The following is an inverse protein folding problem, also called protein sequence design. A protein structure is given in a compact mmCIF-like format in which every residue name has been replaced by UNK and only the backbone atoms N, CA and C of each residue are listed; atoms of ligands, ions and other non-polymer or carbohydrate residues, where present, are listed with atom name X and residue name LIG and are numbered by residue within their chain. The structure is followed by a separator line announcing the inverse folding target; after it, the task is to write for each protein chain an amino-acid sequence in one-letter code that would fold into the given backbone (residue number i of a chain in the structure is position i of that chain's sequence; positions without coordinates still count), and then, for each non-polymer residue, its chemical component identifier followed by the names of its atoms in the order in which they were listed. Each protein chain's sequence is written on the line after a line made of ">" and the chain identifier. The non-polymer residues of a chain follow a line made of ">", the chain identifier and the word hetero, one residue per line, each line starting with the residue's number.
data_IF_704637319843
#
_entry.id   IF_704637319843
#
_cell.length_a   1.000
_cell.length_b   1.000
_cell.length_c   1.000
_cell.angle_alpha   90.00
_cell.angle_beta   90.00
_cell.angle_gamma   90.00
#
_symmetry.space_group_name_H-M   'P 1'
#
loop_
_entity.id
_entity.type
_entity.pdbx_description
1 polymer ?
#
# COMPACT_ATOMS: atom_id res chain seq x y z
N UNK A 1 20.20 10.34 -5.07
CA UNK A 1 20.38 10.54 -3.43
C UNK A 1 18.70 9.88 -2.94
N UNK A 2 18.92 9.00 -2.43
CA UNK A 2 17.19 8.87 -1.64
C UNK A 2 17.36 9.56 -0.15
N UNK A 3 16.50 9.47 0.25
CA UNK A 3 16.47 10.47 1.33
C UNK A 3 16.41 9.05 2.83
N UNK A 4 17.20 10.23 3.90
CA UNK A 4 17.71 9.06 5.07
C UNK A 4 16.44 8.14 5.44
N UNK A 5 15.16 8.55 5.25
CA UNK A 5 13.78 7.54 5.70
C UNK A 5 13.75 6.24 4.84
N UNK A 6 13.60 6.94 3.33
CA UNK A 6 14.12 5.61 2.51
C UNK A 6 14.66 4.47 3.01
N UNK A 7 16.15 4.96 2.98
CA UNK A 7 17.46 4.12 3.50
C UNK A 7 17.27 3.53 4.73
N UNK A 8 16.28 4.21 6.07
CA UNK A 8 15.91 3.42 6.99
C UNK A 8 14.74 2.39 6.67
N UNK A 9 13.96 2.63 5.93
CA UNK A 9 12.77 1.76 5.75
C UNK A 9 13.90 0.41 5.09
N UNK A 10 14.58 0.68 4.13
CA UNK A 10 15.45 -0.74 3.50
C UNK A 10 15.96 -1.51 4.13
N UNK A 11 16.82 -0.98 5.23
CA UNK A 11 16.96 -1.73 6.48
C UNK A 11 17.12 -2.34 7.19
N UNK A 12 15.64 -1.78 7.84
CA UNK A 12 14.59 -2.56 8.59
C UNK A 12 13.68 -3.29 7.93
N UNK A 13 13.60 -3.49 6.73
CA UNK A 13 12.75 -4.35 5.81
C UNK A 13 13.82 -5.55 5.80
N UNK A 14 15.00 -5.20 5.37
CA UNK A 14 15.94 -6.60 5.17
C UNK A 14 16.00 -7.15 6.28
N UNK A 15 16.32 -6.12 7.58
CA UNK A 15 16.49 -6.85 8.85
C UNK A 15 15.08 -7.78 9.43
N UNK A 16 13.92 -7.44 8.83
CA UNK A 16 12.75 -7.99 9.48
C UNK A 16 12.52 -8.15 11.08
N UNK A 17 13.61 -7.31 11.54
CA UNK A 17 13.35 -6.94 13.47
C UNK A 17 13.47 -5.62 13.29
N UNK A 18 13.49 -5.29 14.60
CA UNK A 18 13.87 -4.34 15.20
C UNK A 18 15.30 -4.13 15.35
N UNK A 19 16.11 -2.73 15.21
CA UNK A 19 17.26 -2.53 15.19
C UNK A 19 17.55 -1.41 16.36
N UNK A 20 19.15 -1.43 16.57
CA UNK A 20 19.62 -0.41 17.19
C UNK A 20 19.59 0.74 16.53
N UNK A 21 19.52 1.76 16.43
CA UNK A 21 19.80 3.18 15.83
C UNK A 21 21.40 3.39 15.46
N UNK A 22 22.30 2.63 16.40
CA UNK A 22 23.84 2.75 15.85
C UNK A 22 23.90 1.47 14.48
N UNK A 23 23.39 0.69 14.73
CA UNK A 23 23.28 -1.02 13.71
C UNK A 23 22.48 -0.56 12.38
N UNK A 24 21.54 0.31 12.15
CA UNK A 24 20.89 1.15 11.04
C UNK A 24 21.84 2.35 10.78
N UNK A 25 22.35 2.81 11.34
CA UNK A 25 23.49 3.90 10.86
C UNK A 25 24.49 2.87 10.37
N UNK A 26 25.09 1.97 10.68
CA UNK A 26 26.08 0.91 10.50
C UNK A 26 25.73 0.40 8.86
N UNK A 27 24.99 -0.23 9.03
CA UNK A 27 24.18 -1.10 7.59
C UNK A 27 24.03 0.02 6.51
N UNK A 28 23.18 1.33 6.98
CA UNK A 28 23.25 2.26 5.77
C UNK A 28 24.74 2.84 4.99
N UNK A 29 25.85 2.83 6.33
CA UNK A 29 26.84 2.99 5.58
C UNK A 29 27.87 1.75 4.81
N UNK A 30 27.72 0.79 5.25
CA UNK A 30 28.13 -0.35 4.98
C UNK A 30 27.39 -0.67 3.47
N UNK A 31 26.39 -0.46 3.26
CA UNK A 31 25.20 -0.50 1.59
C UNK A 31 26.05 0.31 0.72
N UNK A 32 26.64 1.45 1.24
CA UNK A 32 26.98 2.66 0.15
C UNK A 32 26.32 3.91 0.17
N UNK A 33 24.86 3.20 0.76
CA UNK A 33 23.51 4.01 -0.07
C UNK A 33 23.73 5.38 0.13
N UNK A 34 24.18 5.73 1.71
CA UNK A 34 23.70 6.97 2.25
C UNK A 34 25.32 7.28 2.96
N UNK A 35 26.47 7.71 2.47
CA UNK A 35 27.60 8.31 3.44
C UNK A 35 26.96 9.95 2.95
N UNK A 36 28.11 10.49 4.44
CA UNK A 36 28.43 11.72 4.59
C UNK A 36 29.05 12.23 3.32
N UNK A 37 29.37 13.18 3.11
CA UNK A 37 30.64 14.18 2.75
C UNK A 37 32.28 13.61 3.26
N UNK A 38 32.38 13.51 4.67
CA UNK A 38 32.98 12.68 5.07
C UNK A 38 33.61 11.57 5.33
N UNK A 39 32.88 11.14 4.34
CA UNK A 39 32.89 9.05 4.56
C UNK A 39 32.78 8.43 5.81
N UNK A 40 31.94 9.75 6.88
CA UNK A 40 31.62 8.74 7.79
C UNK A 40 29.97 8.23 7.97
N UNK A 41 29.47 7.48 8.61
CA UNK A 41 27.97 6.76 8.91
C UNK A 41 27.01 8.14 9.38
N UNK A 42 26.35 7.89 8.89
CA UNK A 42 25.21 8.84 9.59
C UNK A 42 25.23 9.01 11.03
N UNK A 43 25.07 10.08 12.10
CA UNK A 43 25.16 9.77 13.09
C UNK A 43 23.56 9.20 13.37
N UNK A 44 23.73 8.35 14.74
CA UNK A 44 22.85 8.40 15.46
C UNK A 44 21.67 8.87 15.71
N UNK A 45 22.42 10.32 16.16
CA UNK A 45 20.85 10.94 16.62
C UNK A 45 20.10 11.63 15.33
N UNK A 46 20.67 11.61 14.37
CA UNK A 46 20.31 12.12 12.90
C UNK A 46 19.07 10.90 12.75
N UNK A 47 19.36 9.21 12.92
CA UNK A 47 18.68 8.34 12.33
C UNK A 47 17.05 8.57 13.68
N UNK A 48 17.54 9.06 14.62
CA UNK A 48 16.63 9.14 15.73
C UNK A 48 15.46 9.88 15.70
N UNK A 49 16.66 11.28 15.57
CA UNK A 49 15.42 12.32 14.96
C UNK A 49 14.91 12.66 13.55
N UNK A 50 15.76 11.39 12.61
CA UNK A 50 14.31 10.71 11.90
C UNK A 50 13.25 10.21 11.88
N UNK A 51 13.43 9.26 12.63
CA UNK A 51 12.56 8.13 13.24
C UNK A 51 11.19 9.35 13.72
N UNK A 52 11.73 9.96 14.62
CA UNK A 52 10.75 10.72 15.27
C UNK A 52 10.06 12.04 14.35
N UNK A 53 10.46 11.76 13.08
CA UNK A 53 9.70 13.00 12.29
C UNK A 53 8.83 12.25 11.36
N UNK A 54 8.80 10.62 11.26
CA UNK A 54 7.93 9.54 10.61
C UNK A 54 7.17 8.42 11.67
N UNK A 55 6.31 8.83 12.45
CA UNK A 55 5.85 8.05 13.38
C UNK A 55 4.92 7.00 12.73
N UNK A 56 4.44 7.22 11.73
CA UNK A 56 3.59 6.64 11.02
C UNK A 56 4.71 5.24 10.43
N UNK A 57 5.87 5.68 10.02
CA UNK A 57 6.62 4.59 9.39
C UNK A 57 8.20 3.72 9.92
N UNK A 58 8.13 4.44 11.51
CA UNK A 58 9.30 3.97 12.05
C UNK A 58 8.37 3.85 13.87
N UNK A 59 8.72 2.57 14.18
CA UNK A 59 8.17 2.91 15.88
C UNK A 59 9.51 2.45 16.78
N UNK A 60 9.03 2.91 18.11
CA UNK A 60 10.41 2.64 18.90
C UNK A 60 10.00 1.13 19.73
N UNK A 61 10.62 0.61 20.11
CA UNK A 61 10.47 -0.83 20.83
C UNK A 61 11.38 -1.11 21.76
N UNK A 62 11.61 -0.74 23.20
CA UNK A 62 12.49 -0.85 23.88
C UNK A 62 13.95 -0.13 23.39
N UNK A 63 13.70 0.90 22.78
CA UNK A 63 15.07 1.05 22.31
C UNK A 63 15.98 1.26 20.95
N UNK A 64 15.40 0.31 20.73
CA UNK A 64 15.39 0.05 18.82
C UNK A 64 14.18 0.47 17.96
N UNK A 65 14.45 0.45 16.87
CA UNK A 65 13.30 1.12 15.95
C UNK A 65 13.20 0.18 14.82
N UNK A 66 12.04 -0.17 15.03
CA UNK A 66 11.33 -1.53 14.01
C UNK A 66 10.61 -0.25 13.04
N UNK A 67 10.47 -0.99 11.86
CA UNK A 67 9.27 -0.61 11.27
C UNK A 67 7.79 -0.85 11.62
N UNK A 68 6.96 0.28 11.75
CA UNK A 68 5.42 0.32 12.57
C UNK A 68 4.96 -1.04 11.17
N UNK A 69 4.38 -1.85 12.07
CA UNK A 69 4.05 -2.80 11.08
C UNK A 69 2.29 -1.87 10.89
N UNK A 70 1.95 -2.19 9.57
CA UNK A 70 0.16 -2.45 9.11
C UNK A 70 -0.69 -2.07 10.66
N UNK A 71 -1.86 -0.39 10.25
CA UNK A 71 -2.57 -0.44 10.97
C UNK A 71 -3.49 -1.13 9.92
N UNK A 72 -3.63 -2.35 10.72
CA UNK A 72 -4.76 -3.56 9.51
C UNK A 72 -5.51 -2.77 8.71
N UNK A 73 -6.22 -3.18 7.48
CA UNK A 73 -7.39 -3.23 7.21
C UNK A 73 -8.31 -3.37 8.27
N UNK A 74 -10.02 -3.11 8.77
CA UNK A 74 -10.25 -3.67 9.61
C UNK A 74 -11.82 -3.91 9.09
N UNK A 75 -12.40 -5.20 8.44
CA UNK A 75 -13.47 -5.07 7.85
C UNK A 75 -14.49 -4.79 8.69
N UNK A 76 -15.09 -3.77 7.86
CA UNK A 76 -16.52 -2.92 8.39
C UNK A 76 -15.96 -1.52 8.53
N UNK A 77 -14.78 -0.94 8.21
CA UNK A 77 -14.59 0.03 8.85
C UNK A 77 -14.20 1.01 7.39
N UNK A 78 -14.81 2.18 7.63
CA UNK A 78 -14.46 3.32 6.64
C UNK A 78 -13.16 3.77 6.53
N UNK A 79 -13.08 4.19 5.13
CA UNK A 79 -11.51 4.70 5.05
C UNK A 79 -11.58 5.76 4.17
N UNK A 80 -10.86 6.80 3.79
CA UNK A 80 -10.95 7.27 2.46
C UNK A 80 -9.95 7.21 1.65
N UNK A 81 -10.19 7.45 0.65
CA UNK A 81 -8.98 6.22 -0.88
C UNK A 81 -7.35 6.52 -0.67
N UNK A 82 -7.38 8.14 0.84
CA UNK A 82 -5.80 8.49 1.51
C UNK A 82 -5.45 7.47 2.31
N UNK A 83 -6.33 7.22 3.01
CA UNK A 83 -6.36 6.17 4.45
C UNK A 83 -6.10 5.07 3.78
N UNK A 84 -6.60 4.40 2.83
CA UNK A 84 -6.62 3.16 2.60
C UNK A 84 -4.93 3.33 2.02
N UNK A 85 -4.21 4.23 0.82
CA UNK A 85 -3.75 4.52 0.50
C UNK A 85 -2.42 4.57 1.35
N UNK A 86 -2.57 4.88 2.72
CA UNK A 86 -1.48 4.75 3.99
C UNK A 86 -1.55 3.34 4.58
N UNK A 87 -2.81 2.75 4.36
CA UNK A 87 -2.39 1.32 5.00
C UNK A 87 -1.79 0.15 3.90
N UNK A 88 -2.19 0.37 2.80
CA UNK A 88 -1.69 -0.60 1.81
C UNK A 88 -0.33 0.00 0.76
N UNK A 89 0.34 1.41 0.72
CA UNK A 89 1.58 1.49 -0.09
C UNK A 89 2.26 2.86 1.06
N UNK A 90 2.68 2.24 1.88
CA UNK A 90 3.50 3.27 2.77
C UNK A 90 4.92 3.68 2.52
N UNK A 91 4.69 4.94 3.02
CA UNK A 91 5.96 5.81 2.64
C UNK A 91 6.16 6.38 1.22
N UNK A 92 4.98 6.02 0.25
CA UNK A 92 5.24 6.84 -0.85
C UNK A 92 4.20 7.70 -0.85
N UNK A 93 4.10 9.03 -1.55
CA UNK A 93 3.32 10.25 -1.43
C UNK A 93 1.80 9.56 -1.75
N UNK A 94 0.60 9.64 -1.20
CA UNK A 94 -0.70 10.42 -1.63
C UNK A 94 -0.69 10.55 -3.86
N UNK A 95 -1.02 9.76 -4.27
CA UNK A 95 -1.48 10.29 -5.82
C UNK A 95 -2.91 10.47 -6.28
N UNK A 96 -3.45 11.46 -6.22
CA UNK A 96 -4.85 11.97 -6.50
C UNK A 96 -5.14 11.47 -7.86
N UNK A 97 -3.91 11.31 -8.56
CA UNK A 97 -4.08 11.27 -10.15
C UNK A 97 -4.13 9.31 -10.71
N UNK A 98 -3.75 8.62 -9.15
CA UNK A 98 -3.72 6.82 -9.33
C UNK A 98 -5.19 6.49 -8.24
N UNK A 99 -4.57 7.18 -6.64
CA UNK A 99 -6.02 6.57 -6.18
C UNK A 99 -6.58 7.62 -6.26
N UNK A 100 -7.11 8.31 -6.68
CA UNK A 100 -8.50 9.23 -6.62
C UNK A 100 -9.49 9.25 -7.70
N UNK A 101 -9.11 8.66 -8.57
CA UNK A 101 -9.74 8.35 -9.89
C UNK A 101 -9.78 6.65 -10.84
N UNK A 102 -9.39 6.04 -9.94
CA UNK A 102 -9.15 4.76 -10.80
C UNK A 102 -9.72 3.45 -9.92
N UNK A 103 -10.84 2.97 -10.51
CA UNK A 103 -11.35 1.75 -9.84
C UNK A 103 -10.44 0.99 -9.30
N UNK A 104 -9.91 0.32 -10.18
CA UNK A 104 -8.15 -0.82 -9.40
C UNK A 104 -7.57 -0.13 -9.32
N UNK A 105 -6.41 -0.40 -8.42
CA UNK A 105 -5.41 0.71 -7.91
C UNK A 105 -4.27 -0.65 -7.54
N UNK A 106 -3.35 -0.60 -8.45
CA UNK A 106 -2.04 -1.75 -7.86
C UNK A 106 -1.29 -0.84 -6.90
N UNK A 107 -1.23 -2.04 -6.27
CA UNK A 107 0.12 -1.34 -5.51
C UNK A 107 1.21 -1.67 -5.00
N UNK A 108 2.13 -0.57 -5.33
CA UNK A 108 3.59 -0.45 -5.60
C UNK A 108 4.26 -1.74 -4.85
N UNK A 109 5.41 -2.54 -5.48
CA UNK A 109 6.15 -3.50 -5.07
C UNK A 109 5.50 -4.86 -4.75
N UNK A 110 4.14 -4.86 -5.09
CA UNK A 110 3.57 -6.16 -4.90
C UNK A 110 2.55 -6.35 -6.06
N UNK A 111 2.05 -7.49 -6.18
CA UNK A 111 1.12 -8.11 -6.84
C UNK A 111 -0.63 -7.78 -6.44
N UNK A 112 -0.33 -7.09 -5.53
CA UNK A 112 -1.75 -6.70 -5.02
C UNK A 112 -2.38 -5.96 -5.53
N UNK A 113 -3.86 -5.64 -5.79
CA UNK A 113 -4.80 -3.92 -5.68
C UNK A 113 -5.61 -4.01 -4.58
N UNK A 114 -6.28 -2.58 -4.72
CA UNK A 114 -7.05 -1.96 -4.37
C UNK A 114 -8.39 -1.91 -5.24
N UNK A 115 -9.50 -2.62 -5.12
CA UNK A 115 -10.50 -1.68 -6.07
C UNK A 115 -11.68 -1.73 -5.35
N UNK A 116 -12.01 -0.06 -5.73
CA UNK A 116 -12.81 0.97 -5.08
C UNK A 116 -14.14 1.01 -5.77
N UNK A 117 -15.49 0.74 -5.60
CA UNK A 117 -16.81 0.20 -5.87
C UNK A 117 -17.64 1.42 -5.03
N UNK A 118 -18.19 1.87 -6.02
CA UNK A 118 -20.17 2.67 -5.62
C UNK A 118 -21.08 2.14 -6.35
N UNK A 119 -21.94 1.72 -5.47
CA UNK A 119 -23.14 0.84 -5.35
C UNK A 119 -23.93 1.79 -6.59
N UNK A 120 -24.20 2.88 -6.82
CA UNK A 120 -24.43 3.84 -7.59
C UNK A 120 -24.04 3.38 -9.24
N UNK A 121 -23.28 2.93 -9.60
CA UNK A 121 -22.57 2.70 -11.09
C UNK A 121 -21.84 1.55 -10.70
N UNK A 122 -21.61 0.31 -11.75
CA UNK A 122 -22.45 -0.82 -11.94
C UNK A 122 -21.40 -1.93 -11.15
N UNK A 123 -22.28 -2.21 -10.01
CA UNK A 123 -21.20 -2.87 -8.99
C UNK A 123 -22.11 -3.39 -7.47
N UNK A 124 -23.39 -4.33 -7.79
CA UNK A 124 -23.87 -5.33 -6.98
C UNK A 124 -23.39 -5.78 -5.88
N UNK A 125 -23.63 -5.90 -4.75
CA UNK A 125 -23.27 -6.99 -3.50
C UNK A 125 -24.45 -7.75 -3.04
N UNK A 126 -24.38 -8.91 -3.94
CA UNK A 126 -25.12 -9.87 -3.13
C UNK A 126 -25.14 -11.14 -3.03
N UNK A 127 -25.34 -11.61 -1.47
CA UNK A 127 -24.48 -12.63 -0.74
C UNK A 127 -22.95 -13.44 -0.80
N UNK A 128 -22.36 -11.85 -0.98
CA UNK A 128 -21.11 -12.26 -0.75
C UNK A 128 -20.23 -12.07 -2.27
N UNK A 129 -21.20 -12.05 -3.42
CA UNK A 129 -20.49 -11.80 -4.69
C UNK A 129 -20.95 -10.95 -5.31
N UNK A 130 -19.79 -9.61 -5.95
CA UNK A 130 -19.62 -8.92 -5.84
C UNK A 130 -19.99 -9.09 -7.75
N UNK A 131 -20.90 -8.35 -8.72
CA UNK A 131 -20.56 -8.06 -9.89
C UNK A 131 -20.62 -6.61 -10.03
N UNK A 132 -19.69 -6.65 -10.62
CA UNK A 132 -18.54 -5.68 -10.90
C UNK A 132 -18.49 -5.40 -13.04
N UNK A 133 -18.82 -4.13 -13.14
CA UNK A 133 -18.46 -3.78 -14.24
C UNK A 133 -16.76 -2.75 -14.40
N UNK A 134 -16.23 -3.01 -15.28
CA UNK A 134 -15.13 -1.77 -15.74
C UNK A 134 -15.72 -0.47 -16.37
N UNK A 135 -15.12 0.60 -16.24
CA UNK A 135 -15.50 1.83 -17.22
C UNK A 135 -15.77 1.55 -18.74
N UNK A 136 -16.38 2.13 -19.49
CA UNK A 136 -16.65 1.61 -20.87
C UNK A 136 -15.32 1.70 -21.49
N UNK A 137 -14.04 2.67 -21.33
CA UNK A 137 -12.85 2.94 -21.76
C UNK A 137 -11.94 1.70 -21.53
N UNK A 138 -12.16 0.95 -20.50
CA UNK A 138 -11.30 -0.47 -19.98
C UNK A 138 -11.86 -1.90 -20.25
N UNK A 139 -11.81 -2.20 -21.54
CA UNK A 139 -12.05 -3.27 -22.58
C UNK A 139 -10.92 -3.91 -21.70
N UNK A 140 -11.42 -5.55 -22.36
CA UNK A 140 -10.79 -6.50 -21.66
C UNK A 140 -9.16 -6.78 -21.97
N UNK A 141 -8.41 -5.77 -23.32
CA UNK A 141 -7.24 -5.85 -23.60
C UNK A 141 -6.87 -5.06 -22.35
N UNK A 142 -7.46 -3.89 -21.97
CA UNK A 142 -6.55 -2.88 -21.11
C UNK A 142 -5.45 -3.21 -19.62
N UNK A 143 -4.32 -2.80 -19.85
CA UNK A 143 -3.22 -3.79 -18.83
C UNK A 143 -3.58 -4.05 -17.74
N UNK A 144 -4.58 -3.43 -17.24
CA UNK A 144 -4.97 -3.50 -15.83
C UNK A 144 -6.14 -4.21 -15.70
N UNK A 145 -7.07 -4.12 -16.61
CA UNK A 145 -7.99 -5.34 -16.58
C UNK A 145 -7.57 -6.35 -17.19
N UNK A 146 -6.77 -7.07 -17.80
CA UNK A 146 -6.05 -8.00 -18.42
C UNK A 146 -5.19 -8.78 -17.38
N UNK A 147 -4.78 -7.54 -16.17
CA UNK A 147 -3.54 -8.32 -14.75
C UNK A 147 -4.69 -8.35 -13.73
N UNK A 148 -5.99 -8.06 -13.82
CA UNK A 148 -6.96 -7.94 -12.86
C UNK A 148 -7.51 -9.52 -13.28
N UNK A 149 -7.75 -9.74 -14.21
CA UNK A 149 -8.77 -11.10 -14.54
C UNK A 149 -7.57 -12.52 -13.96
N UNK A 150 -6.02 -12.13 -14.83
CA UNK A 150 -5.11 -12.93 -14.21
C UNK A 150 -4.51 -13.10 -13.07
N UNK A 151 -5.32 -12.49 -11.52
CA UNK A 151 -4.97 -12.53 -10.65
C UNK A 151 -5.00 -13.74 -9.87
N UNK A 152 -3.97 -14.48 -9.27
CA UNK A 152 -4.13 -15.63 -8.33
C UNK A 152 -4.20 -15.58 -6.94
N UNK A 153 -5.36 -15.73 -6.44
CA UNK A 153 -5.64 -15.28 -4.78
C UNK A 153 -4.56 -16.41 -3.70
N UNK A 154 -4.02 -17.11 -4.71
CA UNK A 154 -2.65 -17.47 -3.23
C UNK A 154 -1.52 -17.06 -3.53
N UNK A 155 -1.40 -15.91 -4.81
CA UNK A 155 -0.03 -15.03 -4.84
C UNK A 155 -0.76 -13.70 -4.45
N UNK A 156 -1.51 -13.57 -4.51
CA UNK A 156 -1.91 -11.99 -4.52
C UNK A 156 -2.97 -11.24 -3.44
N UNK A 157 -3.65 -10.25 -3.57
CA UNK A 157 -4.70 -9.94 -2.73
C UNK A 157 -5.49 -9.28 -3.49
N UNK A 158 -6.76 -8.58 -3.80
CA UNK A 158 -7.23 -8.08 -4.26
C UNK A 158 -8.45 -7.32 -3.09
N UNK A 159 -7.88 -6.02 -2.61
CA UNK A 159 -8.71 -5.15 -1.60
C UNK A 159 -9.91 -4.72 -1.41
N UNK A 160 -11.13 -5.26 -1.33
CA UNK A 160 -12.51 -4.83 -1.66
C UNK A 160 -12.56 -3.25 -0.95
N UNK A 161 -13.08 -2.07 -1.28
CA UNK A 161 -13.51 -1.24 -0.87
C UNK A 161 -15.26 -0.62 -1.63
N UNK A 162 -16.07 -1.05 -0.64
CA UNK A 162 -17.32 -0.27 -1.14
C UNK A 162 -18.02 0.51 -0.23
N UNK A 163 -18.52 1.54 -1.27
CA UNK A 163 -19.71 2.42 -0.79
C UNK A 163 -20.76 2.29 -1.30
N UNK A 164 -21.45 2.56 -0.48
CA UNK A 164 -23.47 3.27 -1.30
C UNK A 164 -23.70 4.39 -2.00
N UNK A 165 -22.94 5.44 -1.28
CA UNK A 165 -23.13 6.75 -2.09
C UNK A 165 -21.90 7.96 -2.55
N UNK A 166 -21.85 8.49 -3.26
CA UNK A 166 -20.65 8.94 -3.87
C UNK A 166 -19.93 10.39 -3.05
N UNK A 167 -20.88 10.41 -1.86
CA UNK A 167 -20.30 11.49 -0.68
C UNK A 167 -19.82 10.51 0.84
N UNK A 168 -19.81 9.52 0.59
CA UNK A 168 -18.85 8.77 1.88
C UNK A 168 -17.82 8.26 1.38
N UNK A 169 -17.12 7.98 2.52
CA UNK A 169 -16.27 6.86 2.45
C UNK A 169 -16.39 5.28 2.11
N UNK A 170 -15.23 4.70 1.92
CA UNK A 170 -15.71 3.47 1.72
C UNK A 170 -15.32 2.69 2.88
N UNK A 171 -16.12 1.63 2.65
CA UNK A 171 -16.11 0.88 3.64
C UNK A 171 -15.46 -0.53 3.38
N UNK A 172 -14.22 -1.11 3.77
CA UNK A 172 -13.16 -1.77 3.48
C UNK A 172 -13.65 -3.75 3.90
N UNK A 173 -14.64 -4.08 2.99
CA UNK A 173 -15.34 -5.40 3.33
C UNK A 173 -14.23 -6.78 3.07
N UNK A 174 -12.61 -6.55 2.66
CA UNK A 174 -12.39 -7.50 3.10
C UNK A 174 -11.12 -7.91 1.94
N UNK A 175 -10.51 -9.30 1.25
CA UNK A 175 -10.15 -9.82 0.02
C UNK A 175 -11.32 -10.14 -0.89
N UNK A 176 -10.91 -10.06 -1.46
CA UNK A 176 -11.93 -10.71 -2.91
C UNK A 176 -11.23 -11.79 -3.99
N UNK A 177 -11.94 -12.56 -4.15
CA UNK A 177 -11.25 -13.56 -5.77
C UNK A 177 -11.76 -13.09 -6.91
N UNK A 178 -11.18 -13.22 -7.89
CA UNK A 178 -11.96 -13.18 -9.36
C UNK A 178 -12.65 -14.55 -9.34
N UNK A 179 -14.25 -14.74 -10.03
CA UNK A 179 -14.83 -16.32 -10.05
C UNK A 179 -15.05 -16.05 -11.21
N UNK A 180 -15.46 -14.92 -12.10
CA UNK A 180 -15.75 -15.32 -13.86
C UNK A 180 -16.35 -13.92 -14.29
N UNK A 181 -16.43 -13.95 -15.51
CA UNK A 181 -16.72 -13.01 -16.12
C UNK A 181 -17.42 -13.00 -17.14
N UNK A 182 -18.67 -12.17 -17.80
CA UNK A 182 -19.29 -12.90 -18.92
C UNK A 182 -18.29 -11.84 -20.18
N UNK A 183 -18.12 -12.91 -20.99
CA UNK A 183 -16.85 -13.30 -22.35
C UNK A 183 -17.59 -11.95 -23.60
N UNK A 184 -19.40 -12.30 -23.57
CA UNK A 184 -19.98 -11.10 -24.32
C UNK A 184 -20.42 -9.61 -24.05
N UNK A 185 -19.47 -9.38 -22.48
CA UNK A 185 -20.40 -8.45 -22.69
C UNK A 185 -18.89 -7.18 -22.22
N UNK A 186 -18.36 -6.63 -23.00
CA UNK A 186 -17.51 -5.66 -23.25
C UNK A 186 -17.57 -4.26 -22.63
#
# INVERSE_FOLDING_TARGET
>A
MAALHEEMKAVLSEAQEPLEPAAIAERIAASGRLVRKDGKPVPVAQIVARAGKYPELFENIEGKLGLKAPDPLVVGQEYTREQAHHRLERGTAFSPATWGKEDIVPIKSTEDCALFVTDEAPGSLAEGILGWHSKPQQKLSHPTIAGFLGHDPEQSTVHLFFRTEADHDYTYLGPVAYLDHEPDQE
#
